data_IF_172622763709
#
_entry.id   IF_172622763709
#
_cell.length_a   1.000
_cell.length_b   1.000
_cell.length_c   1.000
_cell.angle_alpha   90.00
_cell.angle_beta   90.00
_cell.angle_gamma   90.00
#
_symmetry.space_group_name_H-M   'P 1'
#
loop_
_entity.id
_entity.type
_entity.pdbx_description
1 polymer ?
#
# COMPACT_ATOMS: atom_id res chain seq x y z
N UNK A 1 -14.17 -2.05 2.77
CA UNK A 1 -14.41 -2.89 1.17
C UNK A 1 -14.57 -4.24 1.50
N UNK A 2 -13.31 -5.28 2.04
CA UNK A 2 -13.60 -6.26 2.43
C UNK A 2 -15.19 -7.26 2.31
N UNK A 3 -15.34 -6.11 3.61
CA UNK A 3 -16.69 -6.68 4.18
C UNK A 3 -17.38 -6.04 3.25
N UNK A 4 -17.76 -4.93 2.62
CA UNK A 4 -18.61 -4.95 2.05
C UNK A 4 -19.22 -5.82 0.44
N UNK A 5 -17.89 -6.11 -0.13
CA UNK A 5 -17.36 -7.32 -1.12
C UNK A 5 -17.34 -8.46 -0.90
N UNK A 6 -18.06 -9.26 0.11
CA UNK A 6 -17.80 -10.47 0.72
C UNK A 6 -17.89 -11.64 -0.35
N UNK A 7 -19.21 -11.03 -0.76
CA UNK A 7 -19.83 -12.25 -1.31
C UNK A 7 -19.42 -12.38 -2.70
N UNK A 8 -18.52 -11.50 -3.33
CA UNK A 8 -17.93 -11.44 -4.85
C UNK A 8 -16.54 -11.51 -4.43
N UNK A 9 -16.08 -11.10 -3.08
CA UNK A 9 -14.52 -11.67 -3.13
C UNK A 9 -14.06 -12.82 -2.36
N UNK A 10 -14.01 -14.07 -3.04
CA UNK A 10 -14.30 -15.17 -2.65
C UNK A 10 -12.82 -15.66 -2.44
N UNK A 11 -12.56 -16.77 -1.51
CA UNK A 11 -11.42 -17.11 -1.52
C UNK A 11 -10.93 -17.69 -2.57
N UNK A 12 -9.89 -18.01 -2.97
CA UNK A 12 -8.41 -17.62 -1.84
C UNK A 12 -8.73 -15.63 -2.38
N UNK A 13 -8.22 -15.50 -1.50
CA UNK A 13 -7.99 -13.87 -1.40
C UNK A 13 -6.40 -13.32 -1.37
N UNK A 14 -5.86 -12.93 -2.71
CA UNK A 14 -4.44 -12.87 -2.50
C UNK A 14 -4.38 -11.47 -2.37
N UNK A 15 -3.61 -10.67 -1.60
CA UNK A 15 -3.08 -9.14 -1.45
C UNK A 15 -1.55 -8.58 -2.41
N UNK A 16 -2.23 -8.04 -3.37
CA UNK A 16 -0.78 -7.22 -4.34
C UNK A 16 -1.13 -6.11 -3.83
N UNK A 17 0.34 -5.44 -3.05
CA UNK A 17 0.10 -3.77 -3.10
C UNK A 17 1.87 -3.48 -3.38
N UNK A 18 1.65 -2.63 -3.91
CA UNK A 18 2.88 -1.49 -4.51
C UNK A 18 3.20 -0.35 -3.03
N UNK A 19 4.25 -0.18 -2.83
CA UNK A 19 4.69 0.93 -1.92
C UNK A 19 3.56 0.78 -0.97
N UNK A 20 3.31 2.28 -0.19
CA UNK A 20 2.13 2.14 0.46
C UNK A 20 0.89 1.35 0.58
N UNK A 21 0.44 0.91 -0.75
CA UNK A 21 -0.18 -0.06 -0.97
C UNK A 21 0.37 -1.58 0.13
N UNK A 22 1.47 -1.48 -0.13
CA UNK A 22 1.76 -2.95 0.83
C UNK A 22 1.51 -2.97 2.46
N UNK A 23 2.26 -1.55 2.44
CA UNK A 23 1.99 -1.52 4.19
C UNK A 23 0.44 -1.72 4.51
N UNK A 24 -0.42 -1.36 3.97
CA UNK A 24 -1.82 -1.38 4.05
C UNK A 24 -2.26 -2.68 4.50
N UNK A 25 -1.68 -3.58 2.92
CA UNK A 25 -2.65 -5.11 3.00
C UNK A 25 -1.64 -5.96 4.30
N UNK A 26 -0.64 -5.39 5.31
CA UNK A 26 0.23 -5.88 5.95
C UNK A 26 -0.73 -5.72 7.27
N UNK A 27 -1.22 -4.37 7.40
CA UNK A 27 -1.81 -3.88 8.70
C UNK A 27 -3.58 -4.50 8.72
N UNK A 28 -4.18 -4.58 7.41
CA UNK A 28 -5.48 -5.58 7.22
C UNK A 28 -5.34 -7.14 7.24
N UNK A 29 -3.90 -7.82 6.85
CA UNK A 29 -3.38 -9.26 7.31
C UNK A 29 -3.31 -9.29 8.72
N UNK A 30 -2.91 -7.63 9.54
CA UNK A 30 -2.70 -8.25 11.08
C UNK A 30 -4.21 -8.40 11.88
N UNK A 31 -4.98 -7.57 10.95
CA UNK A 31 -6.69 -7.37 11.68
C UNK A 31 -7.38 -8.67 10.85
N UNK A 32 -6.97 -9.53 9.91
CA UNK A 32 -7.72 -10.30 9.87
C UNK A 32 -7.11 -11.87 8.82
N UNK A 33 -5.99 -12.45 10.29
CA UNK A 33 -4.97 -12.45 9.79
C UNK A 33 -5.27 -14.54 9.23
N UNK A 34 -6.28 -14.71 8.88
CA UNK A 34 -6.62 -15.34 7.74
C UNK A 34 -7.44 -14.83 6.81
N UNK A 35 -7.24 -13.52 6.29
CA UNK A 35 -8.07 -13.16 5.18
C UNK A 35 -7.25 -13.53 4.21
N UNK A 36 -5.78 -13.38 4.05
CA UNK A 36 -5.34 -13.54 2.49
C UNK A 36 -4.83 -14.95 2.63
N UNK A 37 -4.51 -15.81 1.25
CA UNK A 37 -3.98 -16.70 1.18
C UNK A 37 -2.34 -16.35 1.50
N UNK A 38 -1.99 -15.48 0.44
CA UNK A 38 -0.91 -14.93 -0.02
C UNK A 38 -0.32 -13.45 -0.08
N UNK A 39 0.63 -12.99 0.33
CA UNK A 39 0.61 -11.62 0.00
C UNK A 39 1.84 -11.50 -0.95
N UNK A 40 1.72 -10.64 -1.72
CA UNK A 40 2.68 -9.59 -2.72
C UNK A 40 2.95 -8.41 -2.49
N UNK A 41 4.05 -7.85 -2.03
CA UNK A 41 4.78 -7.16 -1.82
C UNK A 41 5.56 -6.45 -2.56
N UNK A 42 5.12 -5.14 -3.14
CA UNK A 42 5.87 -4.82 -4.24
C UNK A 42 6.64 -3.41 -3.52
N UNK A 43 7.90 -3.41 -3.50
CA UNK A 43 8.70 -2.55 -3.12
C UNK A 43 7.95 -1.76 -1.38
N UNK A 44 7.72 -2.35 -0.72
CA UNK A 44 6.56 -2.07 0.33
C UNK A 44 7.48 -0.62 1.03
N UNK A 45 6.97 0.13 1.35
CA UNK A 45 6.78 1.37 2.40
C UNK A 45 6.82 0.77 4.25
N UNK A 46 7.76 0.07 4.58
CA UNK A 46 7.96 -0.74 5.60
C UNK A 46 9.00 -0.68 6.58
N UNK A 47 9.35 0.03 7.10
CA UNK A 47 11.12 -0.19 8.16
C UNK A 47 10.60 0.78 8.80
N UNK A 48 11.90 0.30 9.52
CA UNK A 48 12.20 0.76 10.85
C UNK A 48 12.18 1.98 11.85
N UNK A 49 12.85 2.89 10.64
CA UNK A 49 13.04 4.62 10.78
C UNK A 49 12.55 5.65 9.61
N UNK A 50 12.22 6.63 10.04
CA UNK A 50 12.12 7.22 9.55
C UNK A 50 13.05 7.82 8.18
N UNK A 51 12.40 7.72 7.52
CA UNK A 51 13.25 8.08 5.99
C UNK A 51 13.33 9.02 4.94
N UNK A 52 14.31 9.98 4.95
CA UNK A 52 14.15 11.44 4.39
C UNK A 52 13.94 10.94 3.33
N UNK A 53 14.81 10.33 2.50
CA UNK A 53 14.52 10.16 0.89
C UNK A 53 13.57 9.62 0.54
N UNK A 54 12.75 8.62 1.28
CA UNK A 54 11.58 7.97 1.32
C UNK A 54 10.59 8.56 1.27
N UNK A 55 10.22 9.75 1.86
CA UNK A 55 9.35 10.64 2.23
C UNK A 55 9.44 11.93 2.25
N UNK A 56 10.06 12.85 1.95
CA UNK A 56 10.46 13.98 1.90
C UNK A 56 10.83 14.12 0.69
N UNK A 57 11.99 13.34 -0.12
CA UNK A 57 11.75 13.80 -1.56
C UNK A 57 10.18 13.60 -2.53
N UNK A 58 9.97 12.49 -1.97
CA UNK A 58 8.30 12.54 -2.83
C UNK A 58 7.38 13.31 -2.76
N UNK A 59 7.37 13.84 -0.96
CA UNK A 59 6.24 14.76 -0.80
C UNK A 59 6.58 16.39 -1.39
N UNK A 60 8.08 16.71 -1.32
CA UNK A 60 8.30 17.88 -2.12
C UNK A 60 8.07 17.80 -3.29
N UNK A 61 8.11 16.78 -4.19
CA UNK A 61 8.15 16.42 -5.47
C UNK A 61 6.57 16.76 -6.03
N UNK A 62 5.81 15.90 -5.18
CA UNK A 62 4.63 16.48 -5.74
C UNK A 62 3.58 17.27 -4.86
N UNK A 63 4.50 18.33 -3.92
CA UNK A 63 3.85 19.56 -3.85
C UNK A 63 4.14 20.64 -4.86
N UNK A 64 5.73 20.80 -5.53
CA UNK A 64 5.67 21.26 -6.68
C UNK A 64 5.43 21.20 -7.64
N UNK A 65 4.99 19.72 -8.22
CA UNK A 65 4.34 19.34 -9.45
C UNK A 65 3.47 20.37 -10.19
N UNK A 66 3.76 20.25 -11.53
CA UNK A 66 2.14 20.90 -12.34
C UNK A 66 1.21 19.82 -12.28
N UNK A 67 0.03 20.66 -11.96
CA UNK A 67 -1.38 19.65 -12.26
C UNK A 67 -2.34 20.31 -12.72
N UNK A 68 -1.94 21.18 -13.75
CA UNK A 68 -3.08 21.73 -15.12
C UNK A 68 -2.48 21.86 -15.78
N UNK A 69 -2.56 21.41 -16.77
CA UNK A 69 -2.63 21.20 -18.69
C UNK A 69 -3.63 22.17 -19.67
N UNK A 70 -3.76 22.68 -20.40
CA UNK A 70 -4.45 23.33 -21.34
C UNK A 70 -5.34 22.60 -22.33
N UNK A 71 -4.49 20.96 -22.28
CA UNK A 71 -5.51 20.01 -23.02
C UNK A 71 -4.74 18.56 -22.39
N UNK A 72 -5.14 17.61 -22.86
CA UNK A 72 -4.53 16.28 -22.55
C UNK A 72 -3.94 16.00 -23.06
N UNK A 73 -3.29 16.55 -24.65
CA UNK A 73 -2.77 16.48 -25.46
C UNK A 73 -1.09 17.19 -24.72
N UNK A 74 -1.72 18.17 -24.20
CA UNK A 74 -0.44 19.19 -23.85
C UNK A 74 0.25 18.58 -22.82
N UNK A 75 -0.85 17.51 -21.78
CA UNK A 75 -0.07 17.00 -20.76
C UNK A 75 0.49 15.86 -21.30
N UNK A 76 0.04 15.29 -21.86
CA UNK A 76 0.91 13.74 -23.05
C UNK A 76 2.35 14.49 -23.39
N UNK A 77 2.41 15.71 -24.08
CA UNK A 77 3.68 16.19 -24.56
C UNK A 77 4.59 16.31 -22.79
N UNK A 78 4.00 16.68 -22.55
CA UNK A 78 4.91 17.47 -21.07
C UNK A 78 5.42 15.93 -20.40
N UNK A 79 4.46 15.04 -20.16
CA UNK A 79 5.08 13.43 -19.65
C UNK A 79 6.14 12.81 -20.37
N UNK A 80 5.69 13.24 -21.87
CA UNK A 80 7.13 12.35 -22.68
C UNK A 80 8.08 12.85 -22.44
N UNK A 81 8.64 14.47 -22.26
CA UNK A 81 9.45 15.31 -22.18
C UNK A 81 10.11 14.96 -20.86
N UNK A 82 9.61 14.58 -19.79
CA UNK A 82 9.94 14.12 -18.19
C UNK A 82 10.59 12.93 -18.11
N UNK A 83 12.05 12.79 -17.80
CA UNK A 83 12.74 11.95 -17.49
C UNK A 83 12.55 10.87 -16.62
N UNK A 84 11.41 11.27 -15.56
CA UNK A 84 10.66 10.15 -14.58
C UNK A 84 9.59 9.36 -14.97
N UNK A 85 8.80 10.08 -15.91
CA UNK A 85 7.63 9.50 -16.98
C UNK A 85 8.33 8.28 -18.47
N UNK A 86 9.74 8.68 -18.65
CA UNK A 86 10.19 8.03 -19.48
C UNK A 86 10.94 6.93 -18.91
N UNK A 87 11.23 6.76 -17.81
CA UNK A 87 11.48 5.57 -17.06
C UNK A 87 10.21 4.47 -17.05
N UNK A 88 8.91 4.77 -17.60
CA UNK A 88 7.21 3.81 -17.51
C UNK A 88 7.54 3.30 -18.98
N UNK A 89 6.84 2.40 -18.87
CA UNK A 89 6.76 1.28 -19.96
C UNK A 89 5.85 2.16 -20.47
N UNK A 90 5.77 2.28 -22.31
CA UNK A 90 4.65 3.49 -22.55
C UNK A 90 3.15 2.81 -22.64
N UNK A 91 2.88 1.50 -22.63
CA UNK A 91 1.49 1.24 -22.46
C UNK A 91 0.60 2.02 -20.70
N UNK A 92 1.89 1.93 -19.88
CA UNK A 92 1.29 2.63 -18.51
C UNK A 92 1.38 3.62 -18.58
N UNK A 93 2.28 4.18 -19.35
CA UNK A 93 2.40 6.04 -19.73
C UNK A 93 0.71 6.51 -20.40
N UNK A 94 0.93 5.44 -21.50
CA UNK A 94 -0.93 6.18 -22.14
C UNK A 94 -1.95 5.58 -21.23
N UNK A 95 -2.27 4.72 -20.28
CA UNK A 95 -3.07 4.76 -19.67
C UNK A 95 -2.88 5.81 -18.07
N UNK A 96 -1.89 5.76 -17.94
CA UNK A 96 -1.93 7.43 -16.90
C UNK A 96 -2.42 8.40 -17.64
N UNK A 97 -1.94 8.89 -18.81
CA UNK A 97 -2.54 9.98 -19.99
C UNK A 97 -4.08 9.97 -20.11
N UNK A 98 -4.48 8.70 -19.84
CA UNK A 98 -5.97 8.14 -20.31
C UNK A 98 -7.02 8.36 -19.17
N UNK A 99 -6.18 8.13 -17.65
CA UNK A 99 -6.93 7.79 -16.59
C UNK A 99 -6.59 8.56 -15.25
N UNK A 100 -5.20 9.02 -15.46
CA UNK A 100 -4.97 9.61 -14.21
C UNK A 100 -5.10 11.50 -14.63
N UNK A 101 -5.46 11.97 -15.64
CA UNK A 101 -6.34 12.96 -15.64
C UNK A 101 -7.61 13.62 -16.01
N UNK A 102 -8.37 14.12 -15.59
CA UNK A 102 -9.67 14.74 -15.63
C UNK A 102 -10.10 16.06 -16.17
N UNK A 103 -10.85 16.21 -16.80
CA UNK A 103 -11.17 17.70 -17.36
C UNK A 103 -12.03 18.88 -16.43
N UNK A 104 -11.24 19.72 -16.69
CA UNK A 104 -11.70 20.47 -15.94
C UNK A 104 -13.46 21.58 -16.52
N UNK A 105 -14.16 22.01 -15.74
CA UNK A 105 -13.81 22.67 -14.39
C UNK A 105 -13.88 21.30 -12.99
N UNK A 106 -13.47 21.73 -12.50
CA UNK A 106 -13.78 20.70 -11.24
C UNK A 106 -13.59 21.48 -9.22
N UNK A 107 -14.06 20.71 -8.51
CA UNK A 107 -14.10 21.51 -7.37
C UNK A 107 -13.10 22.45 -7.07
N UNK A 108 -11.95 21.61 -6.90
CA UNK A 108 -10.70 22.23 -6.77
C UNK A 108 -10.24 23.26 -7.60
N UNK A 109 -10.47 23.34 -8.91
CA UNK A 109 -9.91 24.20 -10.22
C UNK A 109 -11.59 24.16 -10.93
N UNK A 110 -12.77 25.57 -10.24
CA UNK A 110 -13.80 25.69 -10.84
C UNK A 110 -14.47 26.33 -11.97
N UNK A 111 -13.04 27.15 -12.43
CA UNK A 111 -12.57 28.13 -13.62
C UNK A 111 -11.37 27.68 -14.51
N UNK A 112 -11.54 27.64 -15.88
CA UNK A 112 -10.42 27.57 -16.48
C UNK A 112 -8.80 28.67 -16.67
N UNK A 113 -8.35 28.13 -16.87
CA UNK A 113 -7.34 29.49 -16.68
C UNK A 113 -7.08 30.14 -18.02
N UNK A 114 -6.37 31.77 -17.40
CA UNK A 114 -6.93 32.66 -18.77
C UNK A 114 -5.92 32.09 -20.24
N UNK A 115 -5.02 31.00 -19.76
CA UNK A 115 -4.02 30.89 -20.82
C UNK A 115 -5.48 29.88 -21.43
N UNK A 116 -6.48 28.83 -21.13
CA UNK A 116 -7.19 28.64 -21.96
C UNK A 116 -8.33 29.18 -22.76
N UNK A 117 -8.65 30.16 -22.17
CA UNK A 117 -9.68 31.29 -22.91
C UNK A 117 -8.93 31.75 -24.24
N UNK A 118 -9.52 31.52 -25.04
CA UNK A 118 -9.49 32.05 -26.40
C UNK A 118 -10.15 33.54 -26.16
N UNK A 119 -9.67 34.48 -26.10
CA UNK A 119 -10.39 35.61 -26.37
C UNK A 119 -11.65 35.69 -27.58
N UNK A 120 -13.06 35.92 -26.50
CA UNK A 120 -13.93 36.01 -27.43
C UNK A 120 -14.14 37.33 -28.38
N UNK A 121 -13.86 37.02 -29.59
CA UNK A 121 -13.65 37.72 -30.89
C UNK A 121 -14.75 38.65 -30.78
N UNK A 122 -15.17 39.72 -30.54
CA UNK A 122 -16.13 40.45 -30.34
C UNK A 122 -16.26 40.87 -31.27
N UNK A 123 -17.26 40.03 -32.61
CA UNK A 123 -17.83 40.95 -33.78
C UNK A 123 -18.65 42.45 -33.58
N UNK A 124 -18.21 43.02 -34.34
CA UNK A 124 -19.29 44.43 -33.72
C UNK A 124 -20.29 44.11 -34.71
N UNK A 125 -21.52 43.38 -34.88
CA UNK A 125 -22.52 43.44 -36.10
C UNK A 125 -23.54 42.92 -34.46
N UNK A 126 -24.50 44.20 -34.36
CA UNK A 126 -25.48 43.86 -33.37
C UNK A 126 -26.38 42.57 -34.04
N UNK A 127 -26.48 42.11 -35.03
CA UNK A 127 -27.57 41.41 -35.53
C UNK A 127 -27.18 39.77 -35.81
N UNK A 128 -25.91 39.41 -34.74
CA UNK A 128 -25.92 37.81 -35.05
C UNK A 128 -25.60 37.09 -33.71
N UNK A 129 -26.73 36.71 -33.04
CA UNK A 129 -26.74 36.04 -32.02
C UNK A 129 -27.15 34.69 -32.03
N UNK A 130 -26.11 34.00 -32.67
CA UNK A 130 -25.96 32.24 -32.42
C UNK A 130 -24.57 32.19 -32.73
N UNK A 131 -24.25 32.15 -30.71
CA UNK A 131 -22.66 31.09 -30.52
C UNK A 131 -22.70 29.74 -30.91
N UNK A 132 -22.23 29.58 -32.32
CA UNK A 132 -22.12 28.27 -32.12
C UNK A 132 -21.48 27.94 -31.65
N UNK A 133 -21.29 26.30 -30.84
CA UNK A 133 -19.91 26.24 -30.19
C UNK A 133 -19.18 25.67 -31.17
N UNK A 134 -17.63 26.46 -30.90
CA UNK A 134 -16.50 26.34 -31.35
C UNK A 134 -15.53 24.51 -31.38
N UNK A 135 -15.75 24.03 -32.81
CA UNK A 135 -15.91 22.75 -32.69
C UNK A 135 -14.73 22.29 -31.21
N UNK A 136 -14.66 21.29 -31.12
CA UNK A 136 -13.67 20.25 -29.62
C UNK A 136 -12.40 21.76 -29.53
N UNK A 137 -13.00 22.43 -28.72
CA UNK A 137 -12.05 23.42 -27.90
C UNK A 137 -11.65 22.12 -26.98
N UNK A 138 -9.81 21.30 -26.62
CA UNK A 138 -9.50 20.50 -26.31
C UNK A 138 -9.49 21.09 -24.79
N UNK A 139 -10.58 20.66 -23.81
CA UNK A 139 -10.68 20.98 -22.75
C UNK A 139 -9.32 20.62 -21.41
N UNK A 140 -8.81 21.60 -20.89
CA UNK A 140 -8.12 21.98 -19.44
C UNK A 140 -8.02 20.58 -18.82
N UNK A 141 -6.69 20.18 -18.28
CA UNK A 141 -6.77 18.77 -17.43
C UNK A 141 -6.18 18.96 -16.19
N UNK A 142 -6.50 18.42 -15.26
CA UNK A 142 -5.97 18.15 -14.19
C UNK A 142 -5.68 16.80 -13.54
N UNK A 143 -4.90 16.74 -12.79
CA UNK A 143 -4.41 15.14 -12.08
C UNK A 143 -5.80 14.84 -11.66
N UNK A 144 -6.31 13.00 -11.94
CA UNK A 144 -7.05 12.66 -10.75
C UNK A 144 -7.32 12.59 -9.86
N UNK A 145 -5.96 12.08 -9.30
CA UNK A 145 -5.66 12.18 -7.98
C UNK A 145 -4.99 13.43 -7.49
N UNK A 146 -5.30 14.77 -6.57
CA UNK A 146 -4.63 15.85 -6.47
C UNK A 146 -3.85 16.08 -6.17
N UNK A 147 -2.64 16.40 -6.10
CA UNK A 147 -1.27 16.73 -5.62
C UNK A 147 -1.55 16.86 -3.87
N UNK A 148 -2.84 17.89 -3.45
CA UNK A 148 -3.09 17.92 -2.05
C UNK A 148 -2.94 16.67 -1.57
N UNK A 149 -4.04 15.72 -2.21
CA UNK A 149 -4.47 14.61 -1.51
C UNK A 149 -2.77 13.83 -1.86
N UNK A 150 -1.88 13.74 -2.62
CA UNK A 150 -0.97 12.53 -2.72
C UNK A 150 0.06 13.20 -1.97
N UNK A 151 0.07 14.47 -1.64
CA UNK A 151 1.48 14.72 -0.49
C UNK A 151 1.28 14.00 0.96
N UNK A 152 -0.17 13.93 1.44
CA UNK A 152 -0.41 13.34 2.39
C UNK A 152 -0.52 11.84 2.56
N UNK A 153 -0.16 11.03 1.49
CA UNK A 153 0.58 9.84 1.55
C UNK A 153 2.11 9.87 1.61
N UNK A 154 2.70 10.50 1.76
CA UNK A 154 3.93 10.82 1.97
C UNK A 154 4.35 11.09 3.56
N UNK A 155 3.59 12.53 3.81
CA UNK A 155 4.21 13.12 4.89
C UNK A 155 2.87 13.73 5.81
N UNK A 156 2.44 13.72 6.90
CA UNK A 156 1.11 14.50 7.53
C UNK A 156 2.20 16.14 8.41
N UNK A 157 1.44 16.63 8.28
CA UNK A 157 1.84 17.94 8.83
C UNK A 157 1.99 17.92 10.42
N UNK A 158 2.82 18.48 10.86
CA UNK A 158 2.55 18.60 12.60
C UNK A 158 3.85 19.85 12.71
N UNK A 159 2.60 21.37 12.22
CA UNK A 159 3.07 22.47 12.67
C UNK A 159 2.70 22.83 13.74
N UNK A 160 3.82 24.30 14.22
CA UNK A 160 3.50 24.85 15.55
C UNK A 160 2.40 25.53 15.51
N UNK A 161 1.36 25.74 16.65
CA UNK A 161 -0.32 25.97 16.57
C UNK A 161 0.65 27.06 18.22
N UNK A 162 -0.88 27.87 18.39
CA UNK A 162 -0.93 29.00 19.55
C UNK A 162 -0.99 28.01 20.91
N UNK A 163 -1.35 26.94 20.66
CA UNK A 163 -1.89 25.46 21.88
C UNK A 163 -0.75 24.82 22.03
N UNK A 164 0.31 24.55 20.90
CA UNK A 164 1.52 23.78 20.92
C UNK A 164 2.63 24.35 20.20
N UNK A 165 3.22 25.40 20.89
CA UNK A 165 4.53 26.25 19.89
C UNK A 165 5.46 25.31 19.42
N UNK A 166 5.80 23.99 20.12
CA UNK A 166 6.83 23.02 20.40
C UNK A 166 5.94 21.60 19.91
N UNK A 167 5.59 21.32 18.78
CA UNK A 167 5.23 20.21 18.45
C UNK A 167 6.09 18.67 18.72
N UNK A 168 7.31 19.22 18.61
CA UNK A 168 8.66 18.30 18.38
C UNK A 168 8.50 17.21 20.06
N UNK A 169 8.56 18.52 21.26
CA UNK A 169 8.61 18.20 22.34
C UNK A 169 7.53 17.88 22.94
N UNK A 170 6.43 18.32 22.54
CA UNK A 170 5.18 17.66 23.40
C UNK A 170 4.15 17.52 22.38
N UNK A 171 4.29 16.49 21.63
CA UNK A 171 3.05 16.94 20.41
C UNK A 171 1.60 16.17 21.14
N UNK A 172 0.95 16.83 20.69
CA UNK A 172 -0.61 16.85 20.98
C UNK A 172 -1.34 15.51 20.05
N UNK A 173 -1.40 14.46 21.56
CA UNK A 173 -2.07 12.94 20.96
C UNK A 173 -3.77 13.20 20.78
N UNK A 174 -3.98 14.29 21.46
CA UNK A 174 -5.42 14.42 20.49
C UNK A 174 -5.78 14.93 19.31
N UNK A 175 -4.86 15.65 18.21
CA UNK A 175 -5.11 15.59 17.23
C UNK A 175 -3.95 14.85 16.34
N UNK A 176 -2.97 14.10 16.93
CA UNK A 176 -2.40 13.75 16.30
C UNK A 176 -2.00 12.04 16.77
N UNK A 177 -3.17 11.65 17.10
CA UNK A 177 -3.25 10.07 17.77
C UNK A 177 -2.54 9.08 17.92
N UNK A 178 -1.90 8.50 16.50
CA UNK A 178 -1.04 8.17 15.32
C UNK A 178 0.22 8.50 15.65
N UNK A 179 0.63 9.47 16.21
CA UNK A 179 2.03 9.86 16.43
C UNK A 179 2.43 8.99 17.63
N UNK A 180 3.96 8.60 17.38
CA UNK A 180 4.72 7.87 18.27
C UNK A 180 6.13 8.74 18.74
N UNK A 181 5.77 8.85 19.56
CA UNK A 181 7.23 9.90 20.31
C UNK A 181 8.54 9.69 20.09
N UNK A 182 8.47 8.02 20.31
CA UNK A 182 10.06 7.36 20.41
C UNK A 182 10.06 6.98 18.80
N UNK A 183 9.71 7.29 18.05
CA UNK A 183 9.69 6.52 16.22
C UNK A 183 10.48 7.95 15.01
N UNK A 184 11.08 8.65 16.03
CA UNK A 184 12.05 9.92 15.39
C UNK A 184 11.56 11.06 15.12
N UNK A 185 11.63 11.88 14.55
CA UNK A 185 11.51 13.79 14.50
C UNK A 185 9.94 12.89 14.00
N UNK A 186 9.25 14.06 14.85
CA UNK A 186 7.81 14.09 14.39
C UNK A 186 7.44 15.44 14.29
N UNK A 187 8.00 16.57 13.97
CA UNK A 187 7.83 17.67 13.65
C UNK A 187 9.04 18.49 12.46
N UNK A 188 8.60 18.96 12.00
CA UNK A 188 7.13 19.93 11.12
C UNK A 188 6.28 18.76 10.81
N UNK A 189 6.80 17.28 10.19
CA UNK A 189 5.96 16.63 9.53
C UNK A 189 6.59 15.34 10.17
N UNK A 190 5.45 14.11 10.62
CA UNK A 190 5.99 12.67 10.83
C UNK A 190 4.79 11.42 9.79
N UNK A 191 5.13 10.65 10.23
CA UNK A 191 4.59 9.33 9.23
C UNK A 191 4.90 8.01 10.04
N UNK A 192 4.04 7.79 10.75
CA UNK A 192 3.61 6.55 12.07
C UNK A 192 3.90 4.87 11.14
N UNK A 193 3.13 4.73 9.91
CA UNK A 193 2.92 3.64 9.44
C UNK A 193 3.76 3.00 9.16
N UNK A 194 5.08 3.14 8.08
CA UNK A 194 5.70 2.65 7.92
C UNK A 194 6.27 1.92 9.43
N UNK A 195 6.99 2.42 10.37
CA UNK A 195 7.25 1.96 11.62
C UNK A 195 7.01 0.95 12.49
N UNK A 196 5.65 1.45 12.60
CA UNK A 196 4.41 0.35 13.47
C UNK A 196 4.40 -0.92 13.02
N UNK A 197 4.17 -0.64 11.13
CA UNK A 197 4.40 -2.00 10.52
C UNK A 197 5.28 -2.84 10.53
N UNK A 198 6.15 -2.20 10.70
CA UNK A 198 7.36 -3.12 10.43
C UNK A 198 7.60 -3.45 12.22
N UNK A 199 7.98 -3.11 12.81
CA UNK A 199 6.92 -3.92 14.57
C UNK A 199 6.80 -5.02 14.28
N UNK A 200 5.13 -4.93 13.39
CA UNK A 200 4.24 -5.80 13.78
C UNK A 200 4.85 -7.05 12.73
N UNK A 201 5.94 -7.08 11.70
CA UNK A 201 6.01 -8.36 10.76
C UNK A 201 6.32 -9.34 11.13
N UNK A 202 6.88 -9.56 12.50
CA UNK A 202 6.84 -10.75 13.39
C UNK A 202 5.21 -11.30 12.88
N UNK A 203 4.35 -11.20 13.05
CA UNK A 203 3.04 -11.82 13.48
C UNK A 203 2.65 -12.39 11.87
N UNK A 204 3.08 -11.61 11.04
CA UNK A 204 2.33 -11.79 9.77
C UNK A 204 2.19 -13.10 9.29
N UNK A 205 0.79 -14.00 8.82
CA UNK A 205 0.40 -15.27 9.14
C UNK A 205 0.45 -15.63 7.55
N UNK A 206 -0.01 -14.68 6.62
CA UNK A 206 0.14 -15.68 5.17
C UNK A 206 1.71 -15.89 4.71
N UNK A 207 1.78 -16.00 3.74
CA UNK A 207 3.11 -16.18 2.97
C UNK A 207 3.73 -14.62 2.34
N UNK A 208 4.54 -14.16 2.06
CA UNK A 208 4.66 -13.10 1.41
C UNK A 208 5.89 -13.32 0.63
N UNK A 209 5.89 -12.94 -0.60
CA UNK A 209 6.47 -12.64 -1.71
C UNK A 209 7.18 -11.44 -1.96
N UNK A 210 8.76 -10.48 -1.80
CA UNK A 210 8.50 -9.25 -1.91
C UNK A 210 9.49 -9.46 -2.87
N UNK A 211 8.85 -8.22 -3.83
CA UNK A 211 9.53 -7.56 -5.10
C UNK A 211 9.93 -6.75 -4.68
N UNK A 212 11.52 -6.24 -4.80
CA UNK A 212 12.33 -5.11 -5.11
C UNK A 212 12.56 -4.48 -5.95
N UNK A 213 12.63 -3.34 -6.57
CA UNK A 213 13.60 -2.42 -6.99
C UNK A 213 14.82 -1.82 -6.64
N UNK A 214 15.98 -2.54 -7.36
CA UNK A 214 17.82 -2.02 -7.57
C UNK A 214 17.92 -0.76 -7.01
N UNK A 215 17.37 -0.40 -8.05
CA UNK A 215 17.69 1.15 -7.62
C UNK A 215 16.66 2.19 -6.51
N UNK A 216 16.17 1.30 -5.96
CA UNK A 216 14.80 1.87 -4.97
C UNK A 216 15.82 2.32 -3.82
N UNK A 217 15.63 3.65 -3.20
CA UNK A 217 16.13 4.12 -1.82
C UNK A 217 15.30 3.16 -0.83
N UNK A 218 14.08 2.42 -0.87
CA UNK A 218 13.30 1.75 -0.20
C UNK A 218 14.07 0.35 0.16
N UNK A 219 14.56 0.08 -1.22
CA UNK A 219 15.52 -1.60 -1.41
C UNK A 219 17.02 -1.63 -0.84
N UNK A 220 17.37 -0.76 -0.04
CA UNK A 220 18.56 -0.62 0.30
C UNK A 220 18.70 -2.38 0.71
N UNK A 221 20.52 -2.68 0.74
CA UNK A 221 20.61 -4.12 1.30
C UNK A 221 20.11 -4.21 2.80
N UNK A 222 20.29 -3.56 3.46
CA UNK A 222 20.40 -4.03 4.97
C UNK A 222 18.65 -2.97 5.30
N UNK A 223 18.13 -2.34 4.62
CA UNK A 223 16.13 -2.37 4.20
C UNK A 223 15.70 -3.90 3.98
N UNK A 224 16.38 -4.60 2.67
CA UNK A 224 15.89 -5.91 2.65
C UNK A 224 15.96 -6.45 3.51
N UNK A 225 17.33 -6.78 4.16
CA UNK A 225 17.35 -7.91 5.19
C UNK A 225 16.94 -7.04 6.70
N UNK A 226 16.88 -6.33 6.43
CA UNK A 226 15.78 -6.47 7.80
C UNK A 226 14.16 -6.72 7.80
N UNK A 227 13.42 -6.56 6.23
CA UNK A 227 12.35 -6.92 6.06
C UNK A 227 12.12 -8.69 6.60
N UNK A 228 13.26 -9.00 5.52
CA UNK A 228 13.43 -10.60 5.26
C UNK A 228 13.36 -11.38 6.88
N UNK A 229 14.41 -10.49 7.49
CA UNK A 229 14.56 -11.30 9.44
C UNK A 229 13.43 -11.32 9.90
N UNK A 230 12.17 -10.21 9.87
CA UNK A 230 11.74 -10.18 10.73
C UNK A 230 10.13 -11.15 10.04
N UNK A 231 9.77 -10.85 9.24
CA UNK A 231 8.64 -11.20 8.28
C UNK A 231 8.10 -12.35 8.94
N UNK A 232 6.80 -12.53 9.17
CA UNK A 232 6.28 -14.09 9.71
C UNK A 232 7.10 -14.85 11.48
N UNK A 233 8.40 -14.27 11.70
CA UNK A 233 9.27 -15.48 12.68
C UNK A 233 8.68 -14.98 14.07
N UNK A 234 7.33 -14.30 14.25
CA UNK A 234 6.75 -14.43 16.04
C UNK A 234 5.78 -15.34 15.65
N UNK A 235 4.90 -14.79 17.25
CA UNK A 235 3.92 -15.92 17.36
C UNK A 235 3.04 -15.43 16.42
N UNK A 236 2.18 -16.65 16.13
CA UNK A 236 1.34 -16.23 14.71
C UNK A 236 1.73 -16.26 13.30
N UNK A 237 2.80 -15.70 13.55
CA UNK A 237 3.83 -15.33 12.25
C UNK A 237 3.79 -17.17 11.41
N UNK A 238 4.17 -16.59 9.77
CA UNK A 238 4.31 -17.48 8.49
C UNK A 238 5.37 -18.91 9.00
N UNK A 239 5.85 -18.42 9.89
CA UNK A 239 7.73 -19.31 10.26
C UNK A 239 8.72 -18.25 9.10
N UNK A 240 8.56 -17.35 8.47
CA UNK A 240 9.21 -16.78 7.63
C UNK A 240 10.60 -17.23 6.47
N UNK A 241 11.52 -16.62 6.01
CA UNK A 241 12.08 -17.33 4.95
C UNK A 241 12.84 -18.55 5.51
N UNK A 242 12.96 -19.07 7.04
CA UNK A 242 13.24 -20.54 7.01
C UNK A 242 12.37 -21.44 7.20
N UNK A 243 10.84 -21.39 7.15
CA UNK A 243 9.95 -22.01 6.97
C UNK A 243 9.74 -22.19 5.12
N UNK A 244 10.02 -21.31 4.45
CA UNK A 244 10.03 -21.01 2.74
C UNK A 244 8.94 -20.37 2.83
N UNK A 245 8.34 -19.47 3.71
CA UNK A 245 6.90 -18.63 3.43
C UNK A 245 7.24 -17.23 3.19
N UNK A 246 7.85 -16.59 3.36
CA UNK A 246 8.93 -15.27 2.82
C UNK A 246 10.15 -15.85 1.80
N UNK A 247 9.89 -14.90 0.83
CA UNK A 247 11.01 -15.14 -0.51
C UNK A 247 10.92 -14.15 -1.02
N UNK A 248 11.63 -13.49 -2.17
CA UNK A 248 12.26 -12.28 -2.47
C UNK A 248 13.11 -12.44 -3.43
N UNK A 249 12.68 -11.23 -4.63
CA UNK A 249 13.47 -10.95 -5.91
C UNK A 249 14.09 -9.72 -5.89
N UNK A 250 15.25 -9.45 -6.66
CA UNK A 250 15.10 -7.72 -6.94
C UNK A 250 15.52 -8.20 -8.38
N UNK A 251 14.75 -6.63 -8.81
CA UNK A 251 14.63 -6.32 -10.57
C UNK A 251 16.09 -5.75 -10.34
N UNK A 252 16.92 -6.03 -10.95
CA UNK A 252 18.04 -5.09 -12.08
C UNK A 252 18.07 -4.21 -12.60
N UNK A 253 18.33 -3.05 -12.25
CA UNK A 253 17.64 -1.57 -13.26
C UNK A 253 16.68 -0.72 -12.55
N UNK A 254 16.13 -1.39 -12.15
CA UNK A 254 14.40 -1.03 -12.02
C UNK A 254 14.69 -0.06 -10.18
N UNK A 255 13.78 0.73 -10.51
CA UNK A 255 13.40 1.72 -9.62
C UNK A 255 12.50 1.82 -8.39
N UNK A 256 11.72 2.49 -7.90
CA UNK A 256 10.71 2.41 -6.35
C UNK A 256 9.50 1.58 -7.36
N UNK A 257 9.71 2.39 -9.02
CA UNK A 257 7.50 2.51 -9.44
C UNK A 257 8.08 1.09 -10.47
N UNK A 258 8.06 0.04 -9.96
CA UNK A 258 8.48 -1.43 -10.52
C UNK A 258 7.26 -2.11 -11.46
N UNK A 259 5.95 -1.74 -11.13
CA UNK A 259 4.65 -1.97 -11.76
C UNK A 259 4.75 -1.24 -12.91
N UNK A 260 5.07 -0.09 -12.93
CA UNK A 260 5.23 0.70 -14.24
C UNK A 260 6.42 0.83 -15.22
N UNK A 261 7.68 0.31 -14.52
CA UNK A 261 8.95 0.31 -15.69
C UNK A 261 8.90 -0.97 -16.07
N UNK A 262 8.35 -2.10 -15.27
CA UNK A 262 9.33 -3.49 -15.44
C UNK A 262 7.84 -4.13 -15.30
N UNK A 263 6.49 -3.81 -16.32
CA UNK A 263 5.31 -4.92 -16.71
C UNK A 263 5.52 -6.34 -16.30
N UNK A 264 6.25 -6.81 -17.66
CA UNK A 264 6.54 -8.49 -17.76
C UNK A 264 6.90 -8.96 -16.52
N UNK A 265 8.47 -8.52 -16.39
CA UNK A 265 9.04 -9.25 -15.45
C UNK A 265 8.32 -8.99 -14.01
N UNK A 266 7.50 -8.14 -13.84
CA UNK A 266 6.37 -7.83 -12.43
C UNK A 266 5.61 -9.19 -12.31
N UNK A 267 4.87 -9.32 -13.94
CA UNK A 267 3.90 -10.32 -13.74
C UNK A 267 4.49 -11.61 -14.07
N UNK A 268 5.64 -11.82 -14.36
CA UNK A 268 6.42 -13.19 -14.73
C UNK A 268 6.67 -13.72 -12.94
N UNK A 269 7.22 -12.53 -12.06
CA UNK A 269 7.72 -13.20 -10.79
C UNK A 269 6.31 -13.53 -9.89
N UNK A 270 5.67 -12.54 -9.95
CA UNK A 270 4.07 -12.63 -9.59
C UNK A 270 3.74 -14.35 -9.64
N UNK A 271 3.64 -13.90 -11.01
CA UNK A 271 2.94 -15.69 -11.30
C UNK A 271 3.36 -16.55 -11.07
N UNK A 272 5.11 -16.80 -10.87
CA UNK A 272 5.92 -17.76 -10.29
C UNK A 272 5.85 -17.93 -8.93
N UNK A 273 5.19 -17.07 -8.06
CA UNK A 273 4.58 -17.08 -6.73
C UNK A 273 3.38 -17.30 -6.10
N UNK A 274 2.77 -16.96 -7.37
CA UNK A 274 1.19 -17.26 -7.02
C UNK A 274 0.72 -19.11 -7.00
N UNK A 275 0.76 -19.21 -8.55
CA UNK A 275 0.58 -20.82 -8.82
C UNK A 275 1.07 -21.67 -7.81
N UNK A 276 2.06 -21.79 -7.16
CA UNK A 276 2.30 -22.83 -5.95
C UNK A 276 1.55 -22.72 -4.97
N UNK A 277 1.54 -21.10 -4.58
CA UNK A 277 0.78 -20.70 -3.33
C UNK A 277 -0.80 -20.72 -3.21
N UNK A 278 -1.53 -20.69 -4.62
CA UNK A 278 -2.78 -21.16 -4.91
C UNK A 278 -3.09 -22.99 -5.04
N UNK A 279 -2.07 -23.34 -5.20
CA UNK A 279 -2.69 -24.73 -5.29
C UNK A 279 -2.10 -25.64 -4.18
N UNK A 280 -0.99 -24.81 -3.47
CA UNK A 280 -1.10 -25.45 -2.00
C UNK A 280 -2.09 -24.83 -1.23
N UNK A 281 -2.71 -23.82 -1.36
CA UNK A 281 -4.04 -23.43 -0.68
C UNK A 281 -4.69 -24.04 -0.57
N UNK A 282 -4.98 -24.64 -2.01
CA UNK A 282 -6.55 -25.36 -2.34
C UNK A 282 -6.36 -26.88 -1.96
N UNK A 283 -5.29 -27.70 -1.88
CA UNK A 283 -4.79 -28.81 -1.22
C UNK A 283 -5.04 -28.88 0.22
N UNK A 284 -4.53 -27.83 0.99
CA UNK A 284 -4.64 -27.63 2.15
C UNK A 284 -6.48 -27.83 2.76
N UNK A 285 -6.89 -26.41 2.03
CA UNK A 285 -8.27 -26.10 2.13
C UNK A 285 -9.24 -27.30 1.72
N UNK A 286 -9.33 -28.36 0.99
CA UNK A 286 -9.86 -30.05 0.74
C UNK A 286 -9.34 -30.70 1.84
N UNK A 287 -8.15 -30.89 2.22
CA UNK A 287 -7.16 -31.44 3.55
C UNK A 287 -8.52 -31.54 4.69
N UNK A 288 -7.98 -30.01 5.12
CA UNK A 288 -9.60 -29.18 6.09
C UNK A 288 -11.22 -30.05 5.71
N UNK A 289 -11.32 -30.02 5.14
CA UNK A 289 -12.96 -29.75 4.30
C UNK A 289 -12.97 -31.85 4.48
N UNK A 290 -12.06 -32.53 4.30
CA UNK A 290 -12.12 -34.38 4.18
C UNK A 290 -12.05 -34.33 5.55
N UNK A 291 -11.44 -33.89 6.94
CA UNK A 291 -11.02 -34.06 7.93
C UNK A 291 -12.16 -33.92 8.87
N UNK A 292 -13.08 -32.56 8.85
CA UNK A 292 -14.13 -32.09 9.08
C UNK A 292 -15.56 -32.48 8.76
N UNK A 293 -14.96 -33.00 7.33
CA UNK A 293 -16.29 -33.76 6.70
C UNK A 293 -16.43 -35.66 7.66
N UNK A 294 -15.00 -36.14 8.14
CA UNK A 294 -15.56 -37.36 8.98
C UNK A 294 -15.16 -37.47 10.11
N UNK A 295 -15.46 -36.11 10.88
CA UNK A 295 -15.87 -35.83 12.25
C UNK A 295 -17.26 -36.08 12.44
N UNK A 296 -18.43 -37.08 13.15
CA UNK A 296 -19.44 -37.47 13.38
C UNK A 296 -20.14 -36.01 13.64
N UNK A 297 -21.32 -35.61 13.53
CA UNK A 297 -21.99 -34.64 13.77
C UNK A 297 -22.05 -34.65 14.67
N UNK A 298 -22.50 -35.51 15.79
CA UNK A 298 -22.60 -35.64 17.37
C UNK A 298 -21.00 -34.86 18.09
N UNK A 299 -20.05 -35.17 17.41
CA UNK A 299 -19.14 -35.37 17.91
C UNK A 299 -17.99 -33.61 17.25
N UNK A 300 -18.90 -33.04 16.66
CA UNK A 300 -18.49 -31.27 16.35
C UNK A 300 -18.62 -30.38 16.89
N UNK A 301 -19.76 -30.42 17.95
CA UNK A 301 -20.31 -29.37 18.88
C UNK A 301 -19.86 -29.52 20.78
N UNK A 302 -18.97 -30.82 20.80
CA UNK A 302 -18.97 -31.27 21.54
C UNK A 302 -17.31 -31.45 22.20
N UNK A 303 -16.87 -31.51 23.29
CA UNK A 303 -15.36 -31.50 23.45
C UNK A 303 -14.82 -32.78 23.84
N UNK A 304 -13.92 -33.18 23.15
CA UNK A 304 -13.36 -34.63 22.66
C UNK A 304 -13.07 -35.51 24.20
N UNK A 305 -12.75 -36.79 23.83
CA UNK A 305 -12.34 -37.10 25.00
C UNK A 305 -11.10 -37.19 25.59
N UNK A 306 -10.32 -36.97 24.69
CA UNK A 306 -8.95 -36.37 24.96
C UNK A 306 -9.16 -34.95 25.50
N UNK A 307 -9.61 -34.26 25.52
CA UNK A 307 -9.49 -33.17 26.34
C UNK A 307 -10.24 -33.00 27.52
N UNK A 308 -11.14 -34.25 27.55
CA UNK A 308 -11.86 -34.29 29.18
C UNK A 308 -10.95 -34.73 29.84
N UNK A 309 -10.08 -35.96 29.20
CA UNK A 309 -9.07 -36.54 30.26
C UNK A 309 -7.61 -35.80 30.38
N UNK A 310 -7.63 -35.41 29.75
CA UNK A 310 -6.61 -33.96 29.90
C UNK A 310 -6.51 -32.88 31.03
N UNK A 311 -8.03 -32.47 31.20
CA UNK A 311 -8.36 -31.89 32.32
C UNK A 311 -8.88 -32.61 33.37
N UNK A 312 -9.13 -33.32 33.23
CA UNK A 312 -9.11 -34.29 34.42
C UNK A 312 -8.44 -35.10 34.92
N UNK A 313 -7.28 -34.96 34.46
CA UNK A 313 -6.16 -35.51 35.17
C UNK A 313 -5.05 -34.63 35.56
N UNK A 314 -3.75 -34.67 36.75
CA UNK A 314 -3.34 -33.87 37.28
C UNK A 314 -2.39 -33.23 36.42
N UNK A 315 -2.66 -32.48 35.28
CA UNK A 315 -1.78 -31.71 34.46
C UNK A 315 -1.14 -30.62 35.21
N UNK A 316 -2.42 -30.20 35.74
CA UNK A 316 -1.75 -28.52 36.84
C UNK A 316 -0.56 -28.73 37.84
N UNK A 317 -1.19 -30.01 38.49
CA UNK A 317 0.92 -30.44 39.17
C UNK A 317 1.85 -30.46 38.73
N UNK A 318 1.28 -31.04 37.55
CA UNK A 318 2.84 -31.21 36.92
C UNK A 318 3.54 -29.93 36.53
N UNK A 319 3.24 -28.94 36.41
CA UNK A 319 3.82 -27.76 35.91
C UNK A 319 4.05 -26.49 37.02
N UNK A 320 3.58 -26.48 38.12
CA UNK A 320 4.12 -26.42 39.31
C UNK A 320 5.51 -26.48 40.06
N UNK A 321 5.92 -27.94 39.57
CA UNK A 321 7.27 -28.70 39.74
C UNK A 321 8.41 -27.95 38.70
N UNK A 322 7.88 -27.08 37.46
CA UNK A 322 8.76 -26.60 37.16
C UNK A 322 8.97 -25.13 36.88
N UNK A 323 10.26 -24.80 37.79
CA UNK A 323 10.20 -23.52 38.38
C UNK A 323 10.18 -22.68 37.46
N UNK A 324 9.26 -21.39 37.42
CA UNK A 324 8.92 -20.43 36.55
C UNK A 324 10.56 -19.70 36.29
N UNK A 325 11.06 -19.41 34.96
CA UNK A 325 12.53 -18.60 35.04
C UNK A 325 11.96 -16.87 35.85
N UNK A 326 12.61 -16.79 37.07
CA UNK A 326 12.89 -15.25 37.54
C UNK A 326 12.77 -14.57 36.48
N UNK A 327 11.99 -13.52 36.49
CA UNK A 327 12.12 -12.33 35.45
C UNK A 327 13.27 -11.18 36.25
#
# INVERSE_FOLDING_TARGET
>A
MVNHFRKEMKRPIVGIGHSMGGNNLVNLSLMHPRLFSTLILVDPVIQRFQSRAGNYGPARASTNRRDRWPSREAARAAFKRSKFYQSWDPRVLELWIQYGLRESPTSLYPYATAASATPPTISADPGAATVSPAPDTEKEVTLATTKHQEVFTFLRPNLPTKECPDPSTEPNLQTHPDMDPASGPNAPFYRPEPIATFHRLPNLRPSVFYLFGEQSNLSTPALKADKLAHTGTGVGGSGGVQKGRVRNVTLEGVGHLIPMEAVERTAEECTGWLVPEIEGWAAREEAERREWAAVPKEQKAVLSEQYRQTMNGNWADKQEGAKSPKL
#
